data_IF_429070670927
#
_entry.id   IF_429070670927
#
_cell.length_a   1.000
_cell.length_b   1.000
_cell.length_c   1.000
_cell.angle_alpha   90.00
_cell.angle_beta   90.00
_cell.angle_gamma   90.00
#
_symmetry.space_group_name_H-M   'P 1'
#
loop_
_entity.id
_entity.type
_entity.pdbx_description
1 polymer ?
#
# COMPACT_ATOMS: atom_id res chain seq x y z
N UNK A 1 1.37 20.28 6.65
CA UNK A 1 2.93 19.53 6.62
C UNK A 1 3.00 18.91 7.48
N UNK A 2 3.54 19.47 9.01
CA UNK A 2 3.13 18.72 10.31
C UNK A 2 2.56 17.19 10.55
N UNK A 3 1.69 17.13 9.79
CA UNK A 3 0.69 16.27 10.09
C UNK A 3 1.11 14.79 9.36
N UNK A 4 1.99 14.92 8.32
CA UNK A 4 2.41 13.71 7.50
C UNK A 4 3.67 13.12 7.94
N UNK A 5 4.44 14.06 8.37
CA UNK A 5 5.85 14.30 8.98
C UNK A 5 5.77 13.23 10.22
N UNK A 6 4.78 13.73 11.06
CA UNK A 6 4.27 12.74 12.40
C UNK A 6 3.98 11.89 11.98
N UNK A 7 3.12 11.26 10.73
CA UNK A 7 3.04 10.02 10.48
C UNK A 7 4.09 9.03 10.10
N UNK A 8 5.17 9.88 9.19
CA UNK A 8 6.28 8.92 8.69
C UNK A 8 6.84 8.44 10.00
N UNK A 9 6.95 9.50 11.00
CA UNK A 9 8.03 8.93 12.09
C UNK A 9 7.10 7.72 13.15
N UNK A 10 5.93 8.11 12.97
CA UNK A 10 5.39 7.05 13.69
C UNK A 10 5.14 5.54 13.03
N UNK A 11 4.90 5.63 11.71
CA UNK A 11 5.47 4.13 10.90
C UNK A 11 6.63 3.58 11.01
N UNK A 12 7.69 4.86 11.28
CA UNK A 12 9.05 4.45 11.24
C UNK A 12 9.24 3.34 12.83
N UNK A 13 9.10 4.23 13.79
CA UNK A 13 8.89 3.68 14.76
C UNK A 13 8.73 2.51 15.11
N UNK A 14 7.40 2.04 14.59
CA UNK A 14 6.56 0.43 14.51
C UNK A 14 7.45 -0.33 13.78
N UNK A 15 7.78 -0.07 12.52
CA UNK A 15 8.80 -0.76 11.99
C UNK A 15 10.12 -1.18 12.97
N UNK A 16 10.58 0.00 13.43
CA UNK A 16 11.49 -0.35 13.83
C UNK A 16 11.24 -1.36 15.66
N UNK A 17 10.43 -1.33 16.17
CA UNK A 17 10.33 -1.70 16.93
C UNK A 17 9.83 -3.50 16.79
N UNK A 18 9.14 -3.51 15.52
CA UNK A 18 9.25 -5.10 15.14
C UNK A 18 10.94 -5.44 14.35
N UNK A 19 11.57 -4.38 13.87
CA UNK A 19 12.75 -5.05 14.17
C UNK A 19 13.76 -5.61 15.37
N UNK A 20 13.43 -4.68 16.31
CA UNK A 20 13.87 -4.60 17.79
C UNK A 20 13.63 -6.59 17.92
N UNK A 21 12.28 -6.39 17.91
CA UNK A 21 11.97 -8.29 17.83
C UNK A 21 12.53 -9.11 17.23
N UNK A 22 12.90 -8.97 16.17
CA UNK A 22 13.50 -9.83 14.51
C UNK A 22 11.91 -10.28 13.90
N UNK A 23 11.02 -9.73 13.99
CA UNK A 23 9.30 -9.89 13.22
C UNK A 23 9.47 -8.95 11.81
N UNK A 24 10.52 -8.75 11.45
CA UNK A 24 10.30 -7.43 10.02
C UNK A 24 10.72 -8.76 8.82
N UNK A 25 10.26 -8.68 7.98
CA UNK A 25 10.32 -9.53 6.64
C UNK A 25 10.85 -8.34 5.72
N UNK A 26 11.91 -8.13 6.10
CA UNK A 26 13.32 -7.22 4.93
C UNK A 26 12.92 -8.84 3.49
N UNK A 27 12.64 -8.18 2.18
CA UNK A 27 12.79 -8.33 0.98
C UNK A 27 14.25 -8.82 1.21
N UNK A 28 14.54 -9.90 0.85
CA UNK A 28 16.07 -10.02 0.13
C UNK A 28 16.47 -8.97 -0.72
N UNK A 29 17.77 -8.02 -0.77
CA UNK A 29 18.21 -7.14 -0.85
C UNK A 29 18.32 -7.87 -2.65
N UNK A 30 18.47 -7.54 -3.48
CA UNK A 30 19.24 -7.71 -4.74
C UNK A 30 20.52 -7.95 -4.59
N UNK A 31 21.12 -9.07 -5.46
CA UNK A 31 22.38 -9.43 -5.55
C UNK A 31 23.34 -8.02 -5.01
N UNK A 32 24.11 -8.28 -4.33
CA UNK A 32 25.51 -7.06 -4.12
C UNK A 32 25.41 -5.86 -4.61
N UNK A 33 24.97 -5.10 -4.03
CA UNK A 33 25.02 -2.86 -4.65
C UNK A 33 24.20 -2.33 -5.08
N UNK A 34 22.87 -2.93 -5.76
CA UNK A 34 21.68 -2.02 -6.07
C UNK A 34 20.61 -1.80 -4.66
N UNK A 35 21.04 -0.74 -4.46
CA UNK A 35 19.96 -0.34 -3.97
C UNK A 35 18.89 0.50 -4.47
N UNK A 36 17.72 -0.12 -4.95
CA UNK A 36 16.43 0.36 -5.61
C UNK A 36 15.42 1.01 -5.26
N UNK A 37 16.27 2.39 -4.74
CA UNK A 37 15.36 3.11 -4.50
C UNK A 37 15.12 3.96 -6.14
N UNK A 38 13.74 3.78 -5.98
CA UNK A 38 12.77 4.50 -7.92
C UNK A 38 14.03 5.09 -8.73
N UNK A 39 14.02 4.37 -9.39
CA UNK A 39 14.56 5.15 -10.91
C UNK A 39 13.45 5.93 -11.97
N UNK A 40 13.74 6.85 -12.05
CA UNK A 40 12.81 8.06 -13.18
C UNK A 40 13.79 8.53 -13.79
N UNK A 41 13.67 7.83 -15.65
CA UNK A 41 14.44 8.40 -16.46
C UNK A 41 16.07 8.03 -16.29
N UNK A 42 16.30 7.03 -15.60
CA UNK A 42 17.54 6.57 -15.65
C UNK A 42 18.87 7.31 -14.94
N UNK A 43 18.25 7.98 -13.68
CA UNK A 43 18.90 9.27 -12.63
C UNK A 43 18.21 8.97 -11.42
N UNK A 44 19.20 8.13 -10.65
CA UNK A 44 18.88 8.33 -9.20
C UNK A 44 18.55 9.43 -8.62
N UNK A 45 17.01 9.74 -8.02
CA UNK A 45 16.87 11.16 -7.33
C UNK A 45 17.11 10.58 -6.05
N UNK A 46 18.06 11.35 -5.22
CA UNK A 46 18.64 10.63 -3.72
C UNK A 46 17.69 10.62 -2.79
N UNK A 47 16.59 11.52 -2.93
CA UNK A 47 15.56 12.09 -2.26
C UNK A 47 14.13 12.45 -2.48
N UNK A 48 13.05 11.98 -2.10
CA UNK A 48 11.73 12.06 -3.08
C UNK A 48 11.25 10.55 -2.85
N UNK A 49 10.80 10.16 -1.82
CA UNK A 49 10.30 9.02 -1.71
C UNK A 49 8.72 9.89 -1.44
N UNK A 50 7.74 9.13 -2.39
CA UNK A 50 6.18 9.13 -2.63
C UNK A 50 6.02 8.65 -1.44
N UNK A 51 5.15 9.60 -0.26
CA UNK A 51 5.11 9.38 0.64
C UNK A 51 4.14 8.11 0.79
N UNK A 52 2.98 8.11 0.24
CA UNK A 52 2.06 6.67 0.18
C UNK A 52 2.81 5.59 -0.28
N UNK A 53 3.45 5.13 -1.12
CA UNK A 53 4.22 4.02 -1.39
C UNK A 53 5.12 4.00 -0.19
N UNK A 54 6.41 4.80 0.36
CA UNK A 54 6.83 4.83 1.53
C UNK A 54 6.21 4.07 2.75
N UNK A 55 4.94 4.39 2.85
CA UNK A 55 4.28 4.44 3.96
C UNK A 55 4.01 2.22 3.72
N UNK A 56 3.11 2.33 2.79
CA UNK A 56 3.19 0.66 2.20
C UNK A 56 4.05 0.04 2.42
N UNK A 57 5.30 0.71 1.98
CA UNK A 57 6.59 -0.46 2.12
C UNK A 57 6.70 -1.26 3.25
N UNK A 58 7.07 0.23 4.40
CA UNK A 58 7.50 0.00 5.83
C UNK A 58 6.13 -0.94 6.71
N UNK A 59 4.91 -0.27 6.21
CA UNK A 59 3.71 -1.25 6.42
C UNK A 59 3.87 -3.14 5.50
N UNK A 60 4.41 -3.30 4.80
CA UNK A 60 4.12 -4.28 4.01
C UNK A 60 5.61 -5.37 4.76
N UNK A 61 6.55 -4.51 4.88
CA UNK A 61 7.74 -5.22 5.90
C UNK A 61 7.49 -5.43 7.27
N UNK A 62 6.33 -5.09 7.80
CA UNK A 62 5.78 -5.56 9.57
C UNK A 62 4.53 -6.40 8.88
N UNK A 63 4.04 -6.79 8.37
CA UNK A 63 2.78 -7.38 7.27
C UNK A 63 1.67 -6.81 7.91
N UNK A 64 1.95 -5.23 8.49
CA UNK A 64 0.49 -4.79 8.81
C UNK A 64 -0.38 -3.99 7.10
N UNK A 65 0.22 -3.78 6.33
CA UNK A 65 -0.07 -3.16 4.87
C UNK A 65 -1.73 -4.52 4.40
N UNK A 66 -2.78 -4.15 4.60
CA UNK A 66 -4.00 -4.80 4.72
C UNK A 66 -3.98 -5.10 3.53
N UNK A 67 -3.92 -6.29 2.38
CA UNK A 67 -4.53 -6.71 1.23
C UNK A 67 -5.84 -6.80 0.94
N UNK A 68 -6.16 -5.89 -0.37
CA UNK A 68 -7.95 -6.28 -0.81
C UNK A 68 -8.72 -7.34 -0.06
N UNK A 69 -8.08 -8.69 -0.55
CA UNK A 69 -8.84 -9.63 0.09
C UNK A 69 -8.90 -9.89 1.46
N UNK A 70 -7.43 -9.34 2.15
CA UNK A 70 -7.65 -9.26 3.95
C UNK A 70 -8.58 -8.55 4.03
N UNK A 71 -8.81 -7.48 3.85
CA UNK A 71 -10.26 -6.40 3.95
C UNK A 71 -11.33 -7.00 3.78
N UNK A 72 -11.58 -7.75 2.34
CA UNK A 72 -13.04 -8.04 1.93
C UNK A 72 -13.29 -9.61 2.89
N UNK A 73 -12.20 -9.59 3.84
CA UNK A 73 -12.60 -11.12 4.67
C UNK A 73 -12.73 -10.36 5.86
N UNK A 74 -12.09 -9.66 6.00
CA UNK A 74 -11.98 -9.58 7.89
C UNK A 74 -13.55 -8.54 7.75
N UNK A 75 -13.89 -8.10 6.65
CA UNK A 75 -14.90 -7.49 6.55
C UNK A 75 -16.37 -8.36 6.82
N UNK A 76 -16.29 -9.47 6.90
CA UNK A 76 -17.84 -9.98 7.44
C UNK A 76 -17.66 -9.87 8.92
N UNK A 77 -16.44 -9.61 10.08
CA UNK A 77 -16.56 -9.56 11.01
C UNK A 77 -16.95 -8.03 12.25
N UNK A 78 -16.89 -6.96 10.68
CA UNK A 78 -17.21 -5.64 11.22
C UNK A 78 -18.49 -5.20 10.29
N UNK A 79 -18.91 -3.87 11.41
CA UNK A 79 -19.96 -3.53 10.81
C UNK A 79 -20.22 -2.58 9.58
N UNK A 80 -19.26 -2.56 9.17
CA UNK A 80 -19.25 -1.57 7.41
C UNK A 80 -17.68 -1.81 6.89
N UNK A 81 -18.04 -2.69 5.91
CA UNK A 81 -16.96 -3.38 5.39
C UNK A 81 -16.45 -2.57 3.95
N UNK A 82 -17.55 -2.18 3.37
CA UNK A 82 -17.73 -1.64 1.87
C UNK A 82 -16.73 -0.04 2.33
N UNK A 83 -16.87 0.41 3.28
CA UNK A 83 -16.77 1.73 3.77
C UNK A 83 -14.95 1.24 4.36
N UNK A 84 -14.53 0.67 4.95
CA UNK A 84 -13.60 -0.06 5.40
C UNK A 84 -12.51 0.14 4.00
N UNK A 85 -13.33 -0.56 2.88
CA UNK A 85 -12.46 -0.88 1.66
C UNK A 85 -12.37 0.35 0.29
N UNK A 86 -13.54 1.02 0.07
CA UNK A 86 -13.48 2.48 -0.42
C UNK A 86 -12.31 3.53 0.47
N UNK A 87 -12.38 3.61 2.04
CA UNK A 87 -11.46 4.56 2.40
C UNK A 87 -10.24 3.88 2.26
N UNK A 88 -9.78 2.65 1.94
CA UNK A 88 -8.83 2.19 1.55
C UNK A 88 -8.46 2.53 0.38
N UNK A 89 -9.33 2.34 -0.83
CA UNK A 89 -8.81 2.52 -2.35
C UNK A 89 -8.30 4.15 -2.40
N UNK A 90 -9.62 4.91 -2.09
CA UNK A 90 -10.01 6.12 -2.18
C UNK A 90 -8.79 7.27 -1.30
N UNK A 91 -8.92 6.91 -0.21
CA UNK A 91 -7.93 7.58 1.16
C UNK A 91 -7.24 7.62 0.78
N UNK A 92 -5.84 8.76 1.11
CA UNK A 92 -4.53 8.93 1.60
C UNK A 92 -4.03 8.00 2.72
N UNK A 93 -3.12 7.67 2.66
CA UNK A 93 -1.84 6.22 3.22
C UNK A 93 -2.06 6.91 4.66
N UNK A 94 -3.09 7.06 5.21
CA UNK A 94 -3.08 6.95 6.70
C UNK A 94 -2.62 5.72 7.56
N UNK A 95 -1.98 6.20 9.13
CA UNK A 95 -2.00 5.50 9.43
C UNK A 95 -2.95 4.09 10.19
N UNK A 96 -4.23 4.92 10.29
CA UNK A 96 -5.19 3.60 11.34
C UNK A 96 -5.39 3.05 9.90
N UNK A 97 -5.33 2.74 8.62
CA UNK A 97 -5.13 2.35 7.46
C UNK A 97 -4.30 0.83 7.83
N UNK A 98 -3.07 1.32 8.41
CA UNK A 98 -1.98 0.33 8.20
C UNK A 98 -2.13 -0.51 9.70
N UNK A 99 -3.08 -0.11 10.72
CA UNK A 99 -3.35 -0.81 12.11
C UNK A 99 -4.55 -1.24 11.88
N UNK A 100 -5.18 -1.70 10.76
CA UNK A 100 -6.12 -2.42 10.56
C UNK A 100 -5.85 -3.81 10.79
N UNK A 101 -4.57 -4.33 10.80
CA UNK A 101 -4.10 -5.40 10.68
C UNK A 101 -2.58 -5.66 11.02
N UNK A 102 -1.87 -6.95 11.45
CA UNK A 102 -0.32 -6.90 11.94
C UNK A 102 -0.60 -6.85 13.26
N UNK A 103 0.52 -6.60 14.02
CA UNK A 103 1.29 -6.80 15.33
C UNK A 103 1.06 -5.75 15.82
N UNK A 104 0.46 -4.72 15.60
CA UNK A 104 -0.10 -3.42 16.15
C UNK A 104 -1.51 -3.36 15.82
N UNK A 105 -2.39 -3.94 15.42
CA UNK A 105 -3.72 -3.93 14.89
C UNK A 105 -4.91 -3.47 16.52
N UNK A 106 -5.46 -2.69 16.14
CA UNK A 106 -6.52 -1.94 16.88
C UNK A 106 -7.97 -1.67 16.72
N UNK A 107 -8.98 -2.11 17.15
CA UNK A 107 -10.37 -1.82 17.30
C UNK A 107 -10.53 -0.32 16.82
N UNK A 108 -10.10 0.50 17.42
CA UNK A 108 -10.50 1.86 17.58
C UNK A 108 -9.71 2.83 16.39
N UNK A 109 -8.87 1.78 15.22
CA UNK A 109 -8.51 2.29 14.01
C UNK A 109 -9.71 1.91 13.35
N UNK A 110 -9.95 0.62 13.46
CA UNK A 110 -11.36 -0.02 12.51
C UNK A 110 -12.33 1.56 12.60
N UNK A 111 -12.86 1.79 13.76
CA UNK A 111 -13.93 3.24 13.63
C UNK A 111 -13.66 4.35 13.20
N UNK A 112 -12.36 5.10 13.50
CA UNK A 112 -11.64 5.95 12.56
C UNK A 112 -11.39 5.97 10.88
N UNK A 113 -11.77 4.36 10.61
CA UNK A 113 -11.63 4.48 9.21
C UNK A 113 -12.46 4.55 8.82
N UNK A 114 -13.63 4.05 9.61
CA UNK A 114 -15.31 3.46 8.69
C UNK A 114 -16.12 4.60 8.75
N UNK A 115 -15.62 5.81 9.94
CA UNK A 115 -16.43 7.26 10.31
C UNK A 115 -15.55 8.39 10.08
N UNK A 116 -14.79 8.65 10.40
CA UNK A 116 -13.47 9.72 10.02
C UNK A 116 -13.19 10.11 8.59
N UNK A 117 -12.51 8.82 8.52
CA UNK A 117 -11.86 8.37 7.03
C UNK A 117 -13.10 8.98 6.36
N UNK A 118 -13.97 7.65 6.65
CA UNK A 118 -15.27 7.92 5.43
C UNK A 118 -15.41 9.32 5.07
N UNK A 119 -16.26 9.78 5.96
CA UNK A 119 -16.40 11.06 6.22
C UNK A 119 -15.47 12.38 5.13
N UNK A 120 -14.53 12.52 5.36
CA UNK A 120 -13.44 12.95 4.46
C UNK A 120 -13.72 12.74 2.85
N UNK A 121 -13.78 11.15 2.83
CA UNK A 121 -13.42 10.60 1.73
C UNK A 121 -14.88 11.02 0.81
N UNK A 122 -16.18 11.20 1.63
CA UNK A 122 -17.33 11.38 1.11
C UNK A 122 -17.62 12.94 0.75
N UNK A 123 -17.11 14.25 2.01
CA UNK A 123 -17.16 15.24 1.78
C UNK A 123 -16.02 15.73 0.42
N UNK A 124 -14.92 15.75 -0.05
CA UNK A 124 -14.61 15.40 -0.98
C UNK A 124 -15.40 16.36 -2.81
N UNK A 125 -16.58 15.48 -2.68
CA UNK A 125 -17.63 15.82 -3.42
C UNK A 125 -17.53 14.77 -4.67
N UNK A 126 -18.72 14.41 -5.51
CA UNK A 126 -18.61 13.69 -6.51
C UNK A 126 -18.06 13.57 -7.44
N UNK A 127 -17.55 14.76 -8.05
CA UNK A 127 -16.45 14.78 -8.97
C UNK A 127 -14.94 14.42 -8.81
N UNK A 128 -14.88 14.98 -7.81
CA UNK A 128 -13.02 14.42 -7.26
C UNK A 128 -13.51 13.38 -7.22
N UNK A 129 -14.05 12.86 -6.58
CA UNK A 129 -14.12 11.03 -6.21
C UNK A 129 -14.12 10.26 -7.64
N UNK A 130 -15.38 11.16 -8.92
CA UNK A 130 -15.06 9.96 -9.73
C UNK A 130 -13.77 10.16 -10.45
N UNK A 131 -13.06 11.63 -10.43
CA UNK A 131 -11.92 11.83 -10.94
C UNK A 131 -10.71 10.30 -10.49
N UNK A 132 -10.28 10.43 -8.61
CA UNK A 132 -9.53 9.75 -8.43
C UNK A 132 -10.05 8.17 -8.77
N UNK A 133 -11.35 7.77 -9.03
CA UNK A 133 -11.71 6.50 -9.60
C UNK A 133 -11.47 5.52 -10.79
N UNK A 134 -11.68 6.91 -11.73
CA UNK A 134 -11.11 7.06 -12.86
C UNK A 134 -9.72 6.43 -12.63
N UNK A 135 -9.08 7.51 -12.29
CA UNK A 135 -7.41 7.08 -12.24
C UNK A 135 -7.02 5.95 -11.46
N UNK A 136 -7.78 5.24 -10.49
CA UNK A 136 -7.58 3.98 -9.79
C UNK A 136 -8.15 2.73 -10.77
N UNK A 137 -8.89 2.74 -11.27
CA UNK A 137 -9.54 1.99 -12.91
C UNK A 137 -8.40 1.94 -14.07
N UNK A 138 -8.32 2.92 -14.44
CA UNK A 138 -7.37 3.40 -15.80
C UNK A 138 -5.80 2.49 -14.98
N UNK A 139 -4.95 3.01 -14.29
CA UNK A 139 -4.20 2.39 -13.58
C UNK A 139 -4.51 0.36 -13.10
N UNK A 140 -5.37 0.33 -12.91
CA UNK A 140 -5.88 -1.33 -13.04
C UNK A 140 -6.05 -2.11 -13.94
N UNK A 141 -6.61 -1.51 -15.03
CA UNK A 141 -6.73 -1.60 -16.48
C UNK A 141 -5.33 -2.12 -17.61
N UNK A 142 -4.02 -1.16 -16.89
CA UNK A 142 -2.87 -1.00 -17.52
C UNK A 142 -1.92 -1.84 -16.79
N UNK A 143 -2.14 -1.91 -15.42
CA UNK A 143 -1.38 -3.25 -15.02
C UNK A 143 -1.91 -4.80 -15.03
N UNK A 144 -3.51 -4.71 -15.29
CA UNK A 144 -3.59 -6.13 -15.48
C UNK A 144 -3.43 -6.17 -17.03
N UNK A 145 -3.48 -5.51 -18.25
CA UNK A 145 -2.64 -5.40 -19.22
C UNK A 145 -1.37 -5.78 -19.48
N UNK A 146 -0.67 -5.24 -18.32
CA UNK A 146 1.04 -5.17 -18.55
C UNK A 146 1.21 -7.06 -18.19
N UNK A 147 0.31 -7.32 -17.47
CA UNK A 147 0.68 -8.46 -16.83
C UNK A 147 -0.05 -9.78 -17.74
N UNK A 148 -1.37 -9.94 -18.55
CA UNK A 148 -1.68 -10.33 -19.74
C UNK A 148 -0.39 -10.71 -20.60
N UNK A 149 0.11 -9.21 -20.95
CA UNK A 149 1.22 -9.61 -21.69
C UNK A 149 2.50 -10.31 -21.64
N UNK A 150 2.84 -10.13 -19.75
CA UNK A 150 4.21 -10.68 -19.55
C UNK A 150 3.82 -12.06 -19.83
N UNK A 151 2.71 -12.83 -19.30
CA UNK A 151 2.06 -14.45 -19.13
C UNK A 151 1.97 -15.04 -20.95
N UNK A 152 1.45 -13.84 -21.67
CA UNK A 152 1.20 -13.95 -23.23
C UNK A 152 2.83 -14.57 -23.47
N UNK A 153 3.90 -13.66 -23.42
CA UNK A 153 5.49 -13.46 -23.61
C UNK A 153 5.78 -14.73 -22.92
N UNK A 154 6.00 -14.77 -21.56
CA UNK A 154 6.39 -16.11 -20.80
C UNK A 154 5.85 -17.08 -21.53
N UNK A 155 4.08 -17.31 -22.17
CA UNK A 155 4.43 -18.57 -22.28
C UNK A 155 4.73 -18.98 -23.87
N UNK A 156 4.78 -18.07 -25.03
CA UNK A 156 5.46 -18.34 -26.27
C UNK A 156 6.82 -18.45 -25.85
N UNK A 157 7.90 -17.90 -24.77
CA UNK A 157 8.89 -17.76 -24.98
C UNK A 157 9.75 -18.93 -24.17
N UNK A 158 8.64 -19.91 -23.56
CA UNK A 158 9.15 -20.99 -22.46
C UNK A 158 9.62 -20.83 -21.06
N UNK A 159 9.51 -19.49 -20.90
CA UNK A 159 10.15 -18.62 -19.57
C UNK A 159 9.22 -18.78 -18.32
N UNK A 160 9.80 -18.94 -17.54
CA UNK A 160 8.63 -18.89 -15.98
C UNK A 160 7.98 -17.44 -15.74
N UNK A 161 7.43 -16.80 -15.78
CA UNK A 161 6.70 -15.04 -15.83
C UNK A 161 7.17 -15.01 -14.11
N UNK A 162 8.07 -14.05 -14.07
CA UNK A 162 8.35 -13.36 -12.51
C UNK A 162 7.48 -12.23 -12.27
N UNK A 163 6.15 -12.85 -12.17
CA UNK A 163 4.91 -12.22 -11.55
C UNK A 163 5.51 -11.52 -10.13
N UNK A 164 5.33 -10.12 -9.96
CA UNK A 164 5.69 -9.51 -9.09
C UNK A 164 7.19 -9.38 -8.55
N UNK A 165 8.26 -9.15 -9.39
CA UNK A 165 9.47 -8.93 -9.28
C UNK A 165 9.35 -7.23 -8.67
N UNK A 166 9.32 -7.53 -7.52
CA UNK A 166 9.54 -5.97 -6.72
C UNK A 166 10.63 -5.35 -7.05
N UNK A 167 10.84 -4.33 -7.86
CA UNK A 167 11.53 -3.66 -7.90
C UNK A 167 11.92 -3.10 -6.68
N UNK A 168 13.41 -3.21 -6.27
CA UNK A 168 13.90 -3.77 -4.84
C UNK A 168 15.66 -3.28 -5.15
#
# INVERSE_FOLDING_TARGET
MFSLSLQNIYIQVMWWLCNLRGQVKRLSSAPTGQNASYMVLGRKYPYGVDYGNYMHRVAEDIDAAPTLRSLLRSSKRNKHPWRALYTYCQGQAHIPLFRLRGPFASKMCWDVTTNELWDVCVRRGAAENFGLLSVTIVSFWMNLAACLLECVWCLCCGRRPSFFTRYG
#
